data_IF_844025066238
#
_entry.id   IF_844025066238
#
_cell.length_a   1.000
_cell.length_b   1.000
_cell.length_c   1.000
_cell.angle_alpha   90.00
_cell.angle_beta   90.00
_cell.angle_gamma   90.00
#
_symmetry.space_group_name_H-M   'P 1'
#
loop_
_entity.id
_entity.type
_entity.pdbx_description
1 polymer ?
#
# COMPACT_ATOMS: atom_id res chain seq x y z
N UNK A 1 8.81 8.27 44.87
CA UNK A 1 8.37 9.74 44.73
C UNK A 1 10.12 10.57 44.31
N UNK A 2 10.83 10.02 45.20
CA UNK A 2 12.42 10.89 44.48
C UNK A 2 12.72 10.84 43.70
N UNK A 3 12.67 9.86 42.74
CA UNK A 3 12.99 9.97 41.19
C UNK A 3 12.73 11.09 40.18
N UNK A 4 11.26 11.28 40.76
CA UNK A 4 10.75 12.33 39.85
C UNK A 4 11.19 13.16 39.71
N UNK A 5 10.97 13.99 41.20
CA UNK A 5 11.84 15.66 42.10
C UNK A 5 13.37 15.56 41.02
N UNK A 6 14.00 14.23 41.38
CA UNK A 6 15.40 14.67 40.39
C UNK A 6 15.44 14.87 39.20
N UNK A 7 14.87 14.32 38.75
CA UNK A 7 14.29 14.53 37.46
C UNK A 7 13.95 15.50 36.74
N UNK A 8 13.46 16.24 37.65
CA UNK A 8 12.73 17.69 36.94
C UNK A 8 13.94 18.77 37.47
N UNK A 9 14.65 18.62 38.10
CA UNK A 9 15.81 19.92 38.56
C UNK A 9 17.32 19.10 37.48
N UNK A 10 17.24 18.12 36.87
CA UNK A 10 18.57 17.53 36.20
C UNK A 10 18.41 18.52 34.51
N UNK A 11 19.20 18.75 34.24
CA UNK A 11 19.87 19.24 33.11
C UNK A 11 19.60 18.92 32.39
N UNK A 12 20.03 17.44 32.32
CA UNK A 12 19.84 16.52 31.57
C UNK A 12 18.75 16.33 30.20
N UNK A 13 17.85 16.48 31.76
CA UNK A 13 16.29 15.92 31.14
C UNK A 13 15.43 17.57 30.27
N UNK A 14 16.64 18.72 30.40
CA UNK A 14 15.72 20.20 29.89
C UNK A 14 15.34 19.82 28.74
N UNK A 15 14.60 20.97 28.62
CA UNK A 15 13.97 21.10 26.56
C UNK A 15 15.50 21.53 26.12
N UNK A 16 16.01 22.50 26.60
CA UNK A 16 17.13 22.98 25.92
C UNK A 16 18.50 22.07 25.23
N UNK A 17 18.28 20.99 25.92
CA UNK A 17 19.18 19.64 25.62
C UNK A 17 18.47 18.92 25.03
N UNK A 18 17.21 18.47 24.77
CA UNK A 18 16.80 17.48 24.19
C UNK A 18 15.50 17.96 23.26
N UNK A 19 15.81 19.40 22.65
CA UNK A 19 15.14 19.68 21.89
C UNK A 19 15.61 19.54 19.95
N UNK A 20 16.36 18.66 19.96
CA UNK A 20 16.73 18.61 18.52
C UNK A 20 16.20 17.48 18.57
N UNK A 21 15.57 17.30 16.88
CA UNK A 21 14.86 16.01 16.70
C UNK A 21 15.74 15.10 15.82
N UNK A 22 15.42 13.70 15.80
CA UNK A 22 16.27 12.91 15.59
C UNK A 22 16.57 13.42 13.99
N UNK A 23 17.67 12.94 13.52
CA UNK A 23 18.47 13.11 12.09
C UNK A 23 17.82 12.23 11.02
N UNK A 24 17.16 12.54 9.99
CA UNK A 24 16.95 12.10 9.10
C UNK A 24 17.83 12.17 7.69
N UNK A 25 17.81 11.96 6.82
CA UNK A 25 18.36 11.66 5.65
C UNK A 25 17.65 12.61 4.68
N UNK A 26 18.41 12.98 3.43
CA UNK A 26 17.92 13.89 2.53
C UNK A 26 16.76 13.30 1.30
N UNK A 27 16.32 12.35 1.88
CA UNK A 27 15.51 11.77 1.05
C UNK A 27 14.08 11.36 1.90
N UNK A 28 12.79 11.64 0.78
CA UNK A 28 11.02 11.81 1.31
C UNK A 28 11.22 9.98 1.03
N UNK A 29 9.77 9.76 2.36
CA UNK A 29 9.40 8.33 1.97
C UNK A 29 8.39 8.15 1.18
N UNK A 30 8.65 7.26 -0.04
CA UNK A 30 7.57 7.01 -0.93
C UNK A 30 6.53 6.01 -0.48
N UNK A 31 5.42 5.81 -1.45
CA UNK A 31 4.52 4.68 -1.04
C UNK A 31 5.40 3.31 -1.50
N UNK A 32 6.31 2.84 -2.60
CA UNK A 32 7.54 1.90 -2.67
C UNK A 32 8.61 2.53 -2.81
N UNK A 33 9.48 1.43 -2.21
CA UNK A 33 10.89 1.81 -2.36
C UNK A 33 11.53 3.02 -1.45
N UNK A 34 11.07 2.63 -0.01
CA UNK A 34 12.11 3.38 0.96
C UNK A 34 13.18 2.06 0.96
N UNK A 35 14.61 3.43 1.62
CA UNK A 35 15.40 2.65 1.59
C UNK A 35 15.79 1.37 2.33
N UNK A 36 14.64 0.73 2.79
CA UNK A 36 14.59 -1.07 3.21
C UNK A 36 15.58 -0.67 4.38
N UNK A 37 15.05 -0.34 5.49
CA UNK A 37 16.15 0.34 7.17
C UNK A 37 15.20 -0.88 7.68
N UNK A 38 14.19 -0.94 7.78
CA UNK A 38 13.49 -2.20 8.80
C UNK A 38 13.18 -1.69 10.07
N UNK A 39 13.49 -0.31 10.05
CA UNK A 39 13.21 0.20 11.51
C UNK A 39 11.74 0.31 12.02
N UNK A 40 11.11 0.78 10.94
CA UNK A 40 9.55 0.85 11.06
C UNK A 40 8.78 -0.38 11.95
N UNK A 41 9.60 -1.58 11.49
CA UNK A 41 9.10 -2.48 11.87
C UNK A 41 8.81 -2.87 13.54
N UNK A 42 9.93 -3.12 14.41
CA UNK A 42 10.27 -3.08 15.20
C UNK A 42 9.80 -2.06 16.61
N UNK A 43 9.99 -0.50 16.10
CA UNK A 43 9.71 0.22 16.79
C UNK A 43 8.23 0.32 16.67
N UNK A 44 7.60 -0.62 16.46
CA UNK A 44 5.86 -0.26 15.97
C UNK A 44 5.57 -1.43 17.32
N UNK A 45 4.93 -0.37 18.53
CA UNK A 45 4.72 -1.09 19.62
C UNK A 45 3.16 -1.71 19.47
N UNK A 46 2.26 -1.75 18.33
CA UNK A 46 1.61 -3.30 18.05
C UNK A 46 1.87 -3.59 16.59
N UNK A 47 2.87 -3.72 16.29
CA UNK A 47 3.56 -4.52 15.43
C UNK A 47 2.58 -4.29 14.25
N UNK A 48 2.07 -3.49 13.94
CA UNK A 48 1.49 -2.63 13.11
C UNK A 48 2.32 -3.09 11.48
N UNK A 49 3.52 -2.59 11.28
CA UNK A 49 4.43 -2.59 9.99
C UNK A 49 4.70 -3.66 9.86
N UNK A 50 5.12 -3.91 8.98
CA UNK A 50 5.29 -5.42 8.20
C UNK A 50 6.35 -5.39 7.42
N UNK A 51 7.22 -6.33 6.62
CA UNK A 51 7.59 -6.20 5.27
C UNK A 51 7.07 -6.92 4.28
N UNK A 52 6.51 -7.30 2.91
CA UNK A 52 6.23 -8.02 1.98
C UNK A 52 7.04 -8.02 0.68
N UNK A 53 6.65 -8.81 0.03
CA UNK A 53 8.39 -8.88 -1.41
C UNK A 53 7.24 -9.22 -2.51
N UNK A 54 7.76 -8.11 -3.41
CA UNK A 54 7.59 -7.79 -4.46
C UNK A 54 8.83 -7.86 -5.63
N UNK A 55 8.16 -8.53 -7.08
CA UNK A 55 9.51 -8.75 -7.57
C UNK A 55 10.36 -7.23 -7.85
N UNK A 56 11.49 -7.16 -8.18
CA UNK A 56 12.71 -6.18 -8.51
C UNK A 56 12.10 -5.89 -10.35
N UNK A 57 11.33 -5.00 -10.47
CA UNK A 57 11.05 -5.02 -11.86
C UNK A 57 10.55 -3.56 -12.44
N UNK A 58 10.70 -3.45 -13.68
CA UNK A 58 9.66 -1.88 -14.14
C UNK A 58 8.80 -2.21 -14.78
N UNK A 59 7.93 -1.99 -14.12
CA UNK A 59 6.39 -1.94 -14.25
C UNK A 59 5.77 -1.35 -15.43
N UNK A 60 5.67 -1.97 -16.47
CA UNK A 60 4.51 -0.55 -17.62
C UNK A 60 3.60 -0.16 -17.28
N UNK A 61 3.42 1.19 -17.80
CA UNK A 61 2.27 2.11 -17.18
C UNK A 61 1.40 2.42 -18.76
N UNK A 62 0.40 2.31 -18.82
CA UNK A 62 -0.57 2.66 -19.89
C UNK A 62 -2.17 3.34 -19.32
N UNK A 63 -2.37 4.40 -20.34
CA UNK A 63 -3.43 4.93 -20.06
C UNK A 63 -4.89 4.10 -21.12
N UNK A 64 -5.49 3.34 -21.35
CA UNK A 64 -6.69 2.71 -22.19
C UNK A 64 -7.74 4.18 -22.41
N UNK A 65 -8.16 4.60 -23.12
CA UNK A 65 -8.93 5.89 -23.57
C UNK A 65 -9.80 4.82 -24.58
N UNK A 66 -10.99 5.34 -24.21
CA UNK A 66 -12.55 5.10 -24.82
C UNK A 66 -12.50 5.55 -26.22
N UNK A 67 -12.46 5.09 -27.26
CA UNK A 67 -12.60 6.55 -28.74
C UNK A 67 -13.38 5.87 -29.86
N UNK A 68 -14.70 5.84 -30.56
CA UNK A 68 -15.39 5.95 -31.27
C UNK A 68 -15.40 4.42 -31.57
N UNK A 69 -15.71 4.00 -30.18
CA UNK A 69 -15.94 2.06 -30.44
C UNK A 69 -14.78 1.49 -30.20
N UNK A 70 -13.47 1.93 -29.97
CA UNK A 70 -12.34 1.06 -29.82
C UNK A 70 -11.51 1.76 -28.83
N UNK A 71 -10.82 0.49 -28.12
CA UNK A 71 -9.94 1.24 -27.37
C UNK A 71 -8.36 2.01 -27.88
N UNK A 72 -8.11 2.74 -27.81
CA UNK A 72 -6.49 3.58 -27.88
C UNK A 72 -6.08 3.23 -26.74
N UNK A 73 -4.54 2.64 -26.84
CA UNK A 73 -4.02 2.53 -25.68
C UNK A 73 -2.92 3.81 -25.93
N UNK A 74 -2.24 4.46 -24.36
CA UNK A 74 -1.36 5.61 -24.63
C UNK A 74 -0.67 5.34 -23.68
N UNK A 75 1.26 4.89 -24.38
CA UNK A 75 2.31 4.88 -22.92
C UNK A 75 2.16 5.84 -21.93
N UNK A 76 2.77 5.33 -20.73
CA UNK A 76 2.77 6.09 -19.45
C UNK A 76 4.48 5.86 -19.10
N UNK A 77 4.37 6.37 -17.77
CA UNK A 77 5.80 6.65 -17.32
C UNK A 77 5.89 5.22 -16.72
N UNK A 78 6.92 4.26 -16.60
CA UNK A 78 7.07 3.12 -15.72
C UNK A 78 6.71 3.44 -14.41
N UNK A 79 6.96 2.33 -13.66
CA UNK A 79 6.75 2.33 -12.27
C UNK A 79 8.24 1.37 -11.85
N UNK A 80 9.33 1.97 -11.26
CA UNK A 80 10.54 1.12 -11.33
C UNK A 80 9.93 0.57 -9.75
N UNK A 81 10.69 -0.51 -9.46
CA UNK A 81 10.74 -1.37 -7.83
C UNK A 81 11.99 -1.28 -8.63
N UNK A 82 13.10 -1.26 -7.37
CA UNK A 82 14.33 -1.46 -7.07
C UNK A 82 14.81 -1.83 -5.72
N UNK A 83 13.34 -1.91 -4.40
CA UNK A 83 14.12 -2.48 -3.21
C UNK A 83 13.77 -3.90 -3.54
N UNK A 84 14.56 -4.92 -2.40
CA UNK A 84 14.50 -5.93 -2.17
C UNK A 84 13.22 -6.53 -1.91
N UNK A 85 12.68 -5.74 -0.98
CA UNK A 85 11.78 -5.85 0.26
C UNK A 85 10.55 -4.56 0.34
N UNK A 86 9.33 -5.02 0.28
CA UNK A 86 8.70 -3.51 0.61
C UNK A 86 8.09 -3.33 1.81
N UNK A 87 7.92 -2.15 2.18
CA UNK A 87 7.01 -1.97 3.35
C UNK A 87 5.37 -2.08 3.50
N UNK A 88 4.76 -2.23 4.63
CA UNK A 88 3.64 -2.53 4.99
C UNK A 88 2.59 -1.89 6.08
N UNK A 89 1.66 -1.22 6.31
CA UNK A 89 0.92 -0.79 7.19
C UNK A 89 0.08 -1.93 7.39
N UNK A 90 -0.54 -2.48 8.58
CA UNK A 90 -1.90 -3.64 9.15
C UNK A 90 -2.73 -2.69 9.77
N UNK A 91 -3.92 -1.85 9.32
CA UNK A 91 -4.69 -1.00 9.78
C UNK A 91 -4.85 -1.41 11.14
N UNK A 92 -5.93 -2.60 11.22
CA UNK A 92 -6.52 -3.53 12.16
C UNK A 92 -5.73 -3.32 13.61
N UNK A 93 -3.86 -3.24 13.18
CA UNK A 93 -3.19 -2.89 14.86
C UNK A 93 -3.16 -1.67 15.02
N UNK A 94 -3.03 -0.74 13.69
CA UNK A 94 -2.48 0.32 13.45
C UNK A 94 -3.07 1.49 14.62
N UNK A 95 -2.90 2.33 15.98
CA UNK A 95 -3.13 3.24 16.39
C UNK A 95 -2.73 4.85 15.91
N UNK A 96 -1.97 5.18 15.02
CA UNK A 96 -1.63 6.27 14.57
C UNK A 96 -0.92 6.65 15.56
N UNK A 97 0.45 5.61 16.73
CA UNK A 97 0.78 6.62 17.69
C UNK A 97 2.27 7.58 17.16
N UNK A 98 2.36 7.80 16.17
CA UNK A 98 3.40 7.70 15.21
C UNK A 98 4.89 7.73 15.59
N UNK A 99 4.88 6.32 15.81
CA UNK A 99 6.26 6.11 16.71
C UNK A 99 7.56 5.91 15.04
N UNK A 100 6.22 5.31 14.45
CA UNK A 100 7.75 4.18 13.34
C UNK A 100 7.87 5.98 12.35
N UNK A 101 7.15 7.06 12.52
CA UNK A 101 8.23 8.49 11.91
C UNK A 101 8.90 8.63 12.11
N UNK A 102 9.06 8.82 14.05
CA UNK A 102 10.15 9.26 14.61
C UNK A 102 11.57 8.61 14.09
N UNK A 103 11.13 7.48 14.40
CA UNK A 103 12.45 6.27 13.84
C UNK A 103 12.49 5.85 12.35
N UNK A 104 11.64 6.77 11.53
CA UNK A 104 12.26 6.79 10.09
C UNK A 104 13.48 7.45 9.36
N UNK A 105 14.50 7.29 9.18
CA UNK A 105 15.30 7.90 8.80
C UNK A 105 14.85 8.86 7.22
N UNK A 106 14.01 9.02 6.52
CA UNK A 106 13.65 9.44 5.43
C UNK A 106 12.34 10.50 6.19
N UNK A 107 11.99 11.37 5.01
CA UNK A 107 10.98 12.46 5.60
C UNK A 107 9.78 11.92 5.28
N UNK A 108 9.07 11.56 6.66
CA UNK A 108 7.65 10.85 6.09
C UNK A 108 7.28 9.51 7.44
N UNK A 109 6.09 9.56 7.87
CA UNK A 109 5.60 8.19 8.55
C UNK A 109 4.93 7.29 7.73
N UNK A 110 6.06 6.19 8.10
CA UNK A 110 5.03 4.59 7.77
C UNK A 110 3.82 4.28 7.48
N UNK A 111 3.28 4.49 8.75
CA UNK A 111 1.75 4.38 9.27
C UNK A 111 0.89 5.18 8.14
N UNK A 112 1.31 6.18 7.57
CA UNK A 112 0.72 6.79 6.85
C UNK A 112 1.34 7.07 4.85
N UNK A 113 2.36 6.98 4.69
CA UNK A 113 3.10 7.16 3.19
C UNK A 113 2.86 5.27 2.86
N UNK A 114 2.94 4.44 3.61
CA UNK A 114 3.36 2.80 3.24
C UNK A 114 1.85 2.55 2.65
N UNK A 115 1.82 1.60 1.84
CA UNK A 115 0.39 0.53 1.42
C UNK A 115 -0.28 -0.19 3.43
N UNK A 116 -1.82 0.65 2.89
CA UNK A 116 -2.20 0.02 4.11
C UNK A 116 -3.12 -0.78 3.72
N UNK A 117 -3.38 -1.71 4.62
CA UNK A 117 -3.87 -3.40 4.40
C UNK A 117 -4.55 -3.55 5.43
N UNK A 118 -6.42 -3.38 5.36
CA UNK A 118 -7.42 -3.85 5.94
C UNK A 118 -7.59 -5.44 5.97
N UNK A 119 -8.08 -5.96 7.54
CA UNK A 119 -8.32 -6.79 7.41
C UNK A 119 -9.69 -7.51 7.28
N UNK A 120 -9.96 -6.69 7.08
CA UNK A 120 -11.73 -6.44 6.69
C UNK A 120 -12.67 -5.49 6.02
N UNK A 121 -13.74 -5.79 5.45
CA UNK A 121 -14.33 -4.96 4.69
C UNK A 121 -14.99 -3.89 5.60
N UNK A 122 -15.21 -4.40 6.97
CA UNK A 122 -15.79 -3.24 7.83
C UNK A 122 -14.78 -2.29 8.04
N UNK A 123 -13.39 -2.40 8.70
CA UNK A 123 -12.55 -1.54 9.10
C UNK A 123 -12.14 -0.57 7.67
N UNK A 124 -12.06 -1.68 6.34
CA UNK A 124 -11.85 -0.70 4.91
C UNK A 124 -12.75 0.25 4.80
N UNK A 125 -14.32 0.19 4.94
CA UNK A 125 -15.35 1.35 4.72
C UNK A 125 -15.37 1.98 5.98
N UNK A 126 -14.80 2.51 6.90
CA UNK A 126 -14.85 2.87 8.33
C UNK A 126 -13.57 4.03 7.91
N UNK A 127 -13.13 3.72 6.80
CA UNK A 127 -12.10 5.21 6.57
C UNK A 127 -12.40 5.33 5.28
N UNK A 128 -13.86 5.18 4.82
CA UNK A 128 -13.68 5.46 3.32
C UNK A 128 -14.09 7.17 3.28
N UNK A 129 -13.19 7.34 2.30
CA UNK A 129 -13.07 9.15 2.19
C UNK A 129 -12.53 9.69 3.13
N UNK A 130 -11.32 8.93 3.94
CA UNK A 130 -10.49 9.70 5.00
C UNK A 130 -8.96 9.40 4.76
N UNK A 131 -9.00 8.28 4.20
CA UNK A 131 -7.55 7.88 4.27
C UNK A 131 -7.85 6.11 2.80
N UNK A 132 -6.33 6.56 2.00
CA UNK A 132 -6.21 5.50 1.13
C UNK A 132 -5.44 4.08 2.16
N UNK A 133 -6.13 2.93 1.35
CA UNK A 133 -5.59 1.53 1.80
C UNK A 133 -6.40 0.69 0.69
N UNK A 134 -6.17 -0.37 1.32
CA UNK A 134 -6.54 -2.29 0.40
C UNK A 134 -7.19 -2.37 1.35
N UNK A 135 -8.27 -3.63 0.62
CA UNK A 135 -8.23 -5.10 1.81
C UNK A 135 -8.06 -5.92 0.33
N UNK A 136 -7.29 -6.95 0.54
CA UNK A 136 -6.89 -7.67 -0.60
C UNK A 136 -7.93 -9.11 0.22
N UNK A 137 -8.85 -10.04 -0.56
CA UNK A 137 -9.35 -11.42 0.02
C UNK A 137 -9.24 -12.16 -1.21
N UNK A 138 -8.92 -13.43 -0.29
CA UNK A 138 -8.57 -14.79 -0.89
C UNK A 138 -10.11 -15.74 -1.30
N UNK A 139 -10.32 -15.75 -2.41
CA UNK A 139 -11.50 -16.52 -2.83
C UNK A 139 -11.19 -17.90 -3.03
N UNK A 140 -11.96 -18.61 -3.15
CA UNK A 140 -12.07 -20.21 -3.98
C UNK A 140 -11.76 -20.22 -5.12
N UNK A 141 -12.43 -19.34 -6.11
CA UNK A 141 -12.31 -19.42 -7.37
C UNK A 141 -11.64 -17.63 -7.91
N UNK A 142 -11.94 -16.75 -6.99
CA UNK A 142 -11.33 -15.74 -7.51
C UNK A 142 -10.63 -14.59 -6.46
N UNK A 143 -9.45 -13.88 -6.36
CA UNK A 143 -8.89 -13.03 -5.38
C UNK A 143 -9.67 -11.94 -5.76
N UNK A 144 -10.05 -11.10 -5.05
CA UNK A 144 -10.63 -9.62 -4.65
C UNK A 144 -9.40 -8.67 -4.45
N UNK A 145 -9.20 -7.53 -4.66
CA UNK A 145 -8.90 -5.92 -4.07
C UNK A 145 -9.99 -5.13 -4.13
N UNK A 146 -10.37 -4.22 -2.90
CA UNK A 146 -11.10 -2.91 -2.82
C UNK A 146 -9.78 -2.09 -2.73
N UNK A 147 -9.53 -1.23 -3.73
CA UNK A 147 -7.95 -0.48 -3.31
C UNK A 147 -8.48 0.82 -3.59
N UNK A 148 -8.18 1.84 -2.48
CA UNK A 148 -8.33 3.74 -2.15
C UNK A 148 -7.23 3.68 -2.49
N UNK A 149 -6.78 4.97 -3.91
CA UNK A 149 -5.78 5.38 -3.96
C UNK A 149 -6.23 6.85 -4.20
N UNK A 150 -5.35 7.93 -4.30
CA UNK A 150 -5.87 9.07 -3.58
C UNK A 150 -7.14 9.38 -3.45
N UNK A 151 -8.04 8.84 -2.36
CA UNK A 151 -9.26 9.08 -2.28
C UNK A 151 -10.19 8.14 -3.12
N UNK A 152 -10.13 7.82 -4.46
CA UNK A 152 -10.57 7.15 -5.80
C UNK A 152 -10.71 5.74 -5.24
N UNK A 153 -12.22 5.04 -5.14
CA UNK A 153 -12.23 3.24 -5.01
C UNK A 153 -12.42 2.83 -6.25
N UNK A 154 -11.24 1.84 -5.94
CA UNK A 154 -10.90 0.63 -7.43
C UNK A 154 -11.49 -0.86 -6.62
N UNK A 155 -12.19 -1.46 -7.67
CA UNK A 155 -12.11 -2.83 -7.30
C UNK A 155 -11.73 -3.47 -8.43
N UNK A 156 -10.74 -4.91 -7.83
CA UNK A 156 -10.26 -6.27 -8.76
C UNK A 156 -10.52 -6.88 -8.44
N UNK A 157 -10.69 -7.58 -9.06
CA UNK A 157 -11.21 -9.42 -9.53
C UNK A 157 -10.21 -10.10 -10.48
N UNK A 158 -9.43 -10.86 -9.93
CA UNK A 158 -8.41 -11.91 -10.62
C UNK A 158 -9.24 -13.31 -10.85
N UNK A 159 -9.35 -13.41 -11.85
CA UNK A 159 -10.17 -15.43 -12.00
C UNK A 159 -8.91 -16.51 -12.59
N UNK A 160 -7.95 -16.50 -12.14
CA UNK A 160 -7.06 -17.20 -13.18
C UNK A 160 -6.21 -15.95 -13.53
N UNK A 161 -6.25 -15.85 -15.33
CA UNK A 161 -5.73 -14.78 -15.97
C UNK A 161 -7.09 -13.95 -16.46
N UNK A 162 -8.43 -14.42 -16.20
CA UNK A 162 -9.20 -12.87 -16.74
C UNK A 162 -9.40 -11.85 -14.95
N UNK A 163 -8.98 -10.51 -15.73
CA UNK A 163 -9.31 -9.43 -14.86
C UNK A 163 -10.82 -8.93 -14.98
N UNK A 164 -10.95 -8.51 -14.00
CA UNK A 164 -12.25 -7.47 -14.06
C UNK A 164 -11.45 -6.53 -13.37
N UNK A 165 -11.53 -4.96 -13.75
CA UNK A 165 -11.12 -4.04 -12.91
C UNK A 165 -12.50 -2.68 -13.58
N UNK A 166 -12.58 -2.35 -12.11
CA UNK A 166 -13.47 -1.19 -12.51
C UNK A 166 -13.20 -0.07 -11.23
N UNK A 167 -13.53 0.69 -11.23
CA UNK A 167 -13.79 2.76 -10.74
C UNK A 167 -14.97 3.25 -10.77
N UNK A 168 -14.88 4.75 -10.36
CA UNK A 168 -16.40 4.91 -10.27
C UNK A 168 -16.85 5.46 -11.55
N UNK A 169 -16.17 5.27 -12.78
CA UNK A 169 -16.63 5.64 -14.06
C UNK A 169 -16.43 5.02 -15.34
N UNK A 170 -15.43 3.48 -14.54
CA UNK A 170 -15.35 2.90 -15.79
C UNK A 170 -15.26 1.02 -15.19
N UNK A 171 -15.59 0.23 -15.96
CA UNK A 171 -15.67 -1.36 -15.60
C UNK A 171 -15.14 -2.10 -16.90
N UNK A 172 -14.19 -2.34 -16.80
CA UNK A 172 -13.14 -2.82 -17.56
C UNK A 172 -12.95 -4.77 -17.66
N UNK A 173 -12.70 -5.66 -18.54
CA UNK A 173 -12.23 -6.84 -18.29
C UNK A 173 -11.20 -7.15 -19.43
N UNK A 174 -10.17 -8.07 -19.17
CA UNK A 174 -8.92 -8.42 -20.09
C UNK A 174 -8.01 -9.68 -19.49
N UNK A 175 -7.32 -10.25 -20.08
CA UNK A 175 -6.51 -10.86 -19.75
C UNK A 175 -5.40 -10.64 -19.09
N UNK A 176 -4.44 -11.14 -17.96
CA UNK A 176 -3.30 -10.48 -17.44
C UNK A 176 -2.47 -10.31 -17.98
N UNK A 177 -1.95 -11.06 -18.89
CA UNK A 177 -0.68 -10.89 -20.08
C UNK A 177 -0.75 -10.28 -20.95
N UNK A 178 -1.84 -9.91 -21.39
CA UNK A 178 -1.75 -8.65 -22.66
C UNK A 178 -3.07 -8.03 -22.09
N UNK A 179 -2.99 -7.15 -21.16
CA UNK A 179 -4.35 -5.89 -20.63
C UNK A 179 -4.54 -4.88 -22.00
N UNK A 180 -3.38 -4.59 -22.80
CA UNK A 180 -3.58 -3.43 -23.38
C UNK A 180 -4.32 -3.94 -24.82
N UNK A 181 -3.88 -5.55 -25.06
CA UNK A 181 -4.60 -6.03 -26.00
C UNK A 181 -5.88 -6.17 -25.69
N UNK A 182 -6.30 -6.77 -24.69
CA UNK A 182 -7.53 -7.66 -24.85
C UNK A 182 -8.42 -6.97 -23.92
N UNK A 183 -8.26 -5.33 -23.54
CA UNK A 183 -8.72 -4.47 -22.95
C UNK A 183 -10.59 -4.44 -23.73
N UNK A 184 -11.74 -5.12 -23.03
CA UNK A 184 -12.48 -5.04 -23.11
C UNK A 184 -13.68 -3.80 -22.41
N UNK A 185 -14.95 -3.53 -22.43
CA UNK A 185 -15.90 -2.91 -21.46
C UNK A 185 -16.57 -1.63 -21.72
N UNK A 186 -16.82 -0.78 -20.74
CA UNK A 186 -16.84 1.11 -20.56
C UNK A 186 -16.15 1.92 -19.90
N UNK A 187 -15.75 3.15 -20.25
CA UNK A 187 -15.12 3.59 -19.49
C UNK A 187 -15.87 5.01 -20.30
N UNK A 188 -16.13 6.12 -19.55
CA UNK A 188 -16.31 7.24 -19.40
C UNK A 188 -15.40 8.16 -18.97
N UNK A 189 -13.90 7.23 -18.49
CA UNK A 189 -12.33 8.48 -18.17
C UNK A 189 -11.32 7.20 -18.47
N UNK A 190 -10.42 8.21 -18.78
CA UNK A 190 -9.51 7.15 -19.12
C UNK A 190 -8.95 5.60 -18.09
N UNK A 191 -8.79 4.68 -18.68
CA UNK A 191 -8.73 3.28 -17.56
C UNK A 191 -7.02 3.49 -17.17
N UNK A 192 -6.69 3.48 -16.23
CA UNK A 192 -4.51 3.62 -15.49
C UNK A 192 -4.50 2.11 -15.46
N UNK A 193 -4.13 1.21 -17.19
CA UNK A 193 -3.80 0.12 -16.08
C UNK A 193 -1.91 -0.29 -15.63
N UNK A 194 -1.70 1.11 -15.55
CA UNK A 194 0.03 0.82 -14.14
C UNK A 194 -1.10 0.96 -12.97
N UNK A 195 -2.26 1.78 -12.88
CA UNK A 195 -2.63 1.56 -11.07
C UNK A 195 -3.06 -0.16 -11.43
N UNK A 196 -4.01 -0.27 -12.38
CA UNK A 196 -4.24 -1.97 -12.33
C UNK A 196 -2.87 -2.95 -11.96
N UNK A 197 -1.96 -2.64 -12.25
CA UNK A 197 -0.81 -3.32 -12.23
C UNK A 197 -0.13 -3.20 -10.77
N UNK A 198 -0.21 -2.10 -10.28
CA UNK A 198 0.13 -1.78 -8.66
C UNK A 198 -0.52 -2.15 -7.67
N UNK A 199 -2.17 -2.61 -8.01
CA UNK A 199 -2.90 -2.68 -7.55
C UNK A 199 -2.66 -4.50 -7.33
N UNK A 200 -2.38 -5.14 -8.69
CA UNK A 200 -2.43 -6.89 -8.45
C UNK A 200 -1.13 -7.19 -7.99
N UNK A 201 0.01 -6.28 -8.48
CA UNK A 201 1.70 -6.06 -7.49
C UNK A 201 1.29 -6.50 -6.13
N UNK A 202 0.44 -5.53 -5.28
CA UNK A 202 0.14 -5.69 -4.00
C UNK A 202 -0.36 -7.14 -3.41
N UNK A 203 -1.62 -7.39 -4.30
CA UNK A 203 -2.28 -8.62 -4.08
C UNK A 203 -1.21 -10.11 -4.24
N UNK A 204 -0.52 -9.67 -4.96
CA UNK A 204 0.56 -10.88 -5.74
C UNK A 204 1.42 -10.83 -3.87
N UNK A 205 1.94 -9.67 -4.01
CA UNK A 205 3.17 -9.53 -2.71
C UNK A 205 2.47 -9.48 -1.44
N UNK A 206 1.28 -9.61 -1.13
CA UNK A 206 0.83 -9.99 0.31
C UNK A 206 0.11 -11.47 0.15
N UNK A 207 -0.27 -11.77 -0.72
CA UNK A 207 -0.44 -13.25 -1.01
C UNK A 207 0.52 -13.88 -0.63
N UNK A 208 1.49 -14.00 -1.09
CA UNK A 208 3.12 -15.04 -1.68
C UNK A 208 2.56 -16.10 -0.67
N UNK A 209 2.31 -17.08 -0.99
CA UNK A 209 2.77 -18.16 -0.41
C UNK A 209 4.41 -18.83 0.28
N UNK A 210 4.87 -17.85 0.15
CA UNK A 210 6.59 -18.12 0.28
C UNK A 210 6.46 -17.29 1.46
N UNK A 211 6.25 -15.94 1.64
CA UNK A 211 5.81 -15.00 2.86
C UNK A 211 4.66 -15.23 3.69
N UNK A 212 5.04 -15.28 4.91
CA UNK A 212 4.10 -15.21 5.99
C UNK A 212 3.37 -13.17 6.57
N UNK A 213 2.50 -12.93 5.77
CA UNK A 213 2.44 -11.64 6.83
C UNK A 213 0.78 -11.84 7.37
N UNK A 214 0.58 -10.15 7.84
CA UNK A 214 -1.07 -10.36 8.41
C UNK A 214 -2.34 -10.71 7.66
N UNK A 215 -2.12 -9.82 6.35
CA UNK A 215 -2.73 -10.32 4.80
C UNK A 215 -3.05 -11.59 4.62
N UNK A 216 -1.30 -12.37 4.32
CA UNK A 216 -1.98 -14.13 4.06
C UNK A 216 -2.60 -14.60 5.15
N UNK A 217 -1.96 -14.35 6.61
CA UNK A 217 -2.80 -15.29 7.63
C UNK A 217 -4.50 -14.95 7.81
N UNK A 218 -4.28 -13.63 7.48
CA UNK A 218 -6.02 -13.49 7.53
C UNK A 218 -7.29 -14.34 6.39
N UNK A 219 -6.52 -14.08 4.96
CA UNK A 219 -6.85 -14.79 3.78
C UNK A 219 -6.75 -16.25 4.38
N UNK A 220 -5.97 -16.40 5.06
CA UNK A 220 -6.36 -18.35 5.64
C UNK A 220 -7.20 -19.07 6.35
N UNK A 221 -7.55 -17.71 7.13
CA UNK A 221 -8.18 -18.00 8.05
C UNK A 221 -9.37 -16.74 7.89
N UNK A 222 -10.71 -16.82 6.94
CA UNK A 222 -11.71 -15.78 7.02
C UNK A 222 -12.47 -16.03 8.39
N UNK A 223 -12.42 -14.57 8.81
CA UNK A 223 -14.08 -14.32 10.46
C UNK A 223 -15.00 -14.42 9.72
#
# INVERSE_FOLDING_TARGET
EHYAEHSQGDARYSLSKNSKLPRKIESTLELLDCITCDKCVPVCPNNANFTFHIPQETIPSSLGHYEGSQWMIEPGAPLEVEEKHQIANFVDFCNDCGNCDVFCPELGGPYKLKPRFHGSLETWQSESGQRDGFLVVRGEEADEVFARIDLQEYHLVVRGDRVHFSGARFEVRFEADNPEGSLEGRADEPVDLGLYRLIDLFRTGVLDRGGVNYVSANAAHPS
#
